data_IF_805490924144
#
_entry.id   IF_805490924144
#
_cell.length_a   1.000
_cell.length_b   1.000
_cell.length_c   1.000
_cell.angle_alpha   90.00
_cell.angle_beta   90.00
_cell.angle_gamma   90.00
#
_symmetry.space_group_name_H-M   'P 1'
#
loop_
_entity.id
_entity.type
_entity.pdbx_description
1 polymer ?
#
# COMPACT_ATOMS: atom_id res chain seq x y z
N UNK A 1 10.27 27.69 -54.93
CA UNK A 1 11.65 27.73 -53.90
C UNK A 1 11.40 26.91 -52.86
N UNK A 2 11.92 25.93 -52.59
CA UNK A 2 12.78 24.92 -53.16
C UNK A 2 14.23 25.47 -51.99
N UNK A 3 14.19 24.81 -51.20
CA UNK A 3 16.00 24.67 -50.69
C UNK A 3 15.71 22.95 -50.01
N UNK A 4 16.41 22.62 -50.68
CA UNK A 4 17.07 20.69 -50.64
C UNK A 4 17.97 20.74 -49.46
N UNK A 5 17.89 19.25 -49.40
CA UNK A 5 18.32 18.06 -49.09
C UNK A 5 19.97 18.64 -48.29
N UNK A 6 20.60 17.77 -47.69
CA UNK A 6 21.49 16.69 -47.41
C UNK A 6 21.82 15.48 -46.07
N UNK A 7 21.77 14.16 -47.01
CA UNK A 7 22.81 13.28 -46.80
C UNK A 7 22.38 12.38 -45.58
N UNK A 8 21.99 11.11 -45.43
CA UNK A 8 22.53 10.16 -44.57
C UNK A 8 23.69 9.70 -44.35
N UNK A 9 23.98 9.05 -43.37
CA UNK A 9 24.77 8.61 -42.96
C UNK A 9 24.73 7.06 -42.26
N UNK A 10 24.46 5.65 -42.94
CA UNK A 10 24.56 4.81 -41.56
C UNK A 10 25.65 4.18 -41.20
N UNK A 11 25.81 4.16 -39.91
CA UNK A 11 26.82 3.46 -38.89
C UNK A 11 26.56 2.25 -38.43
N UNK A 12 26.29 1.24 -38.75
CA UNK A 12 25.77 -0.86 -37.80
C UNK A 12 26.13 -0.15 -36.68
N UNK A 13 25.55 -0.43 -35.78
CA UNK A 13 26.40 -0.68 -34.15
C UNK A 13 25.33 -1.57 -33.35
N UNK A 14 25.36 -2.78 -34.40
CA UNK A 14 24.70 -4.83 -32.95
C UNK A 14 24.01 -3.88 -31.74
N UNK A 15 22.98 -4.48 -32.35
CA UNK A 15 21.77 -4.59 -30.64
C UNK A 15 22.04 -5.76 -30.47
N UNK A 16 22.80 -5.98 -29.47
CA UNK A 16 22.80 -6.87 -28.09
C UNK A 16 21.69 -6.46 -27.31
N UNK A 17 20.13 -7.39 -27.72
CA UNK A 17 19.42 -7.43 -26.82
C UNK A 17 19.68 -8.19 -25.82
N UNK A 18 19.93 -7.47 -24.33
CA UNK A 18 19.97 -8.06 -23.53
C UNK A 18 18.26 -7.73 -22.87
N UNK A 19 17.33 -8.94 -23.22
CA UNK A 19 15.90 -9.03 -22.27
C UNK A 19 16.43 -9.25 -21.15
N UNK A 20 16.22 -8.31 -19.74
CA UNK A 20 16.28 -8.80 -18.58
C UNK A 20 15.01 -9.27 -18.22
N UNK A 21 14.54 -10.53 -18.71
CA UNK A 21 13.45 -11.03 -17.58
C UNK A 21 13.71 -11.35 -15.96
N UNK A 22 13.19 -9.89 -15.31
CA UNK A 22 12.69 -10.27 -14.09
C UNK A 22 11.65 -10.89 -13.77
N UNK A 23 11.71 -12.17 -13.32
CA UNK A 23 10.63 -13.53 -12.55
C UNK A 23 10.89 -13.01 -11.11
N UNK A 24 9.70 -13.04 -10.28
CA UNK A 24 9.31 -13.14 -9.07
C UNK A 24 10.09 -14.07 -8.90
N UNK A 25 10.94 -14.25 -7.79
CA UNK A 25 11.72 -15.79 -7.46
C UNK A 25 11.34 -15.41 -6.10
N UNK A 26 10.45 -16.53 -5.34
CA UNK A 26 10.14 -16.98 -4.13
C UNK A 26 11.23 -17.77 -3.43
N UNK A 27 11.90 -18.04 -2.95
CA UNK A 27 12.91 -18.59 -2.03
C UNK A 27 12.13 -20.24 -1.56
N UNK A 28 12.73 -21.00 -1.99
CA UNK A 28 12.19 -22.41 -1.92
C UNK A 28 13.18 -22.85 -0.27
N UNK A 29 12.70 -22.99 0.66
CA UNK A 29 13.12 -24.05 1.85
C UNK A 29 11.62 -25.30 1.93
N UNK A 30 12.85 -26.31 1.47
CA UNK A 30 12.04 -27.43 1.53
C UNK A 30 12.73 -28.29 1.82
N UNK A 31 12.78 -28.68 2.91
CA UNK A 31 13.38 -30.20 3.85
C UNK A 31 12.63 -31.11 4.17
N UNK A 32 12.29 -32.18 3.70
CA UNK A 32 11.42 -33.37 3.51
C UNK A 32 11.04 -33.90 4.77
N UNK A 33 9.99 -34.22 6.06
CA UNK A 33 9.72 -35.68 6.48
C UNK A 33 8.58 -35.94 6.12
N UNK A 34 8.02 -37.26 5.50
CA UNK A 34 7.37 -38.15 5.41
C UNK A 34 6.84 -38.36 6.12
N UNK A 35 5.32 -38.78 6.81
CA UNK A 35 4.47 -39.71 7.07
C UNK A 35 3.43 -40.00 6.79
N UNK A 36 2.82 -40.87 6.22
CA UNK A 36 1.78 -42.00 6.10
C UNK A 36 0.92 -42.09 7.29
N UNK A 37 -0.72 -41.95 7.41
CA UNK A 37 -1.22 -42.86 7.68
C UNK A 37 -2.46 -42.86 7.31
N UNK A 38 -3.53 -43.52 7.31
CA UNK A 38 -4.55 -44.40 6.79
C UNK A 38 -5.87 -43.57 6.83
N UNK A 39 -6.30 -44.05 5.70
CA UNK A 39 -7.66 -43.60 5.22
C UNK A 39 -9.10 -43.75 7.06
N UNK A 40 -9.41 -43.19 7.47
CA UNK A 40 -10.72 -43.36 8.14
C UNK A 40 -12.04 -42.15 7.57
N UNK A 41 -13.19 -42.96 6.80
CA UNK A 41 -14.55 -42.56 6.09
C UNK A 41 -15.52 -41.93 7.31
N UNK A 42 -15.58 -41.00 8.08
CA UNK A 42 -16.91 -40.16 8.49
C UNK A 42 -17.44 -39.38 7.73
N UNK A 43 -18.71 -39.78 7.45
CA UNK A 43 -19.58 -38.33 6.54
C UNK A 43 -19.72 -37.61 7.67
N UNK A 44 -18.70 -36.50 7.58
CA UNK A 44 -19.59 -34.99 8.21
C UNK A 44 -19.96 -34.16 6.97
N UNK A 45 -21.49 -34.27 7.32
CA UNK A 45 -22.21 -33.12 6.41
C UNK A 45 -22.06 -31.89 6.06
N UNK A 46 -21.32 -31.41 5.45
CA UNK A 46 -21.07 -29.91 5.31
C UNK A 46 -21.70 -29.12 4.14
N UNK A 47 -22.10 -28.21 4.51
CA UNK A 47 -23.13 -26.94 4.59
C UNK A 47 -21.56 -26.17 4.39
N UNK A 48 -21.55 -25.28 3.07
CA UNK A 48 -20.77 -23.67 3.03
C UNK A 48 -19.89 -23.80 2.43
N UNK A 49 -18.93 -23.89 1.80
CA UNK A 49 -17.70 -22.87 2.19
C UNK A 49 -16.26 -23.59 1.03
N UNK A 50 -15.96 -23.30 0.01
CA UNK A 50 -14.61 -22.79 -0.07
C UNK A 50 -13.91 -22.31 -1.24
N UNK A 51 -13.29 -21.36 -1.13
CA UNK A 51 -13.36 -20.34 -2.71
C UNK A 51 -11.84 -20.01 -2.28
N UNK A 52 -10.72 -19.75 -3.61
CA UNK A 52 -10.30 -19.60 -4.81
C UNK A 52 -9.29 -20.17 -5.21
N UNK A 53 -8.29 -20.25 -5.75
CA UNK A 53 -7.01 -20.28 -6.49
C UNK A 53 -6.85 -19.56 -7.95
N UNK A 54 -5.98 -18.51 -8.05
CA UNK A 54 -5.73 -18.48 -9.46
C UNK A 54 -4.26 -18.21 -9.26
N UNK A 55 -3.50 -18.78 -10.14
CA UNK A 55 -2.27 -18.12 -10.97
C UNK A 55 -1.03 -19.14 -10.61
N UNK A 56 -0.70 -20.02 -11.71
CA UNK A 56 0.49 -20.59 -12.31
C UNK A 56 0.77 -21.23 -13.66
N UNK A 57 1.04 -20.73 -14.27
CA UNK A 57 1.38 -21.14 -15.98
C UNK A 57 2.10 -22.19 -15.57
N UNK A 58 2.30 -23.10 -15.86
CA UNK A 58 3.37 -24.23 -16.01
C UNK A 58 2.34 -25.59 -16.56
N UNK A 59 2.51 -25.83 -18.50
CA UNK A 59 2.43 -26.75 -19.44
C UNK A 59 3.01 -28.13 -18.22
N UNK A 60 1.04 -28.88 -18.58
CA UNK A 60 1.23 -30.36 -18.52
C UNK A 60 1.50 -31.30 -17.18
N UNK A 61 0.13 -31.33 -16.68
CA UNK A 61 -0.56 -32.38 -15.80
C UNK A 61 -2.22 -32.60 -16.13
N UNK A 62 -2.43 -33.43 -17.10
CA UNK A 62 -3.79 -34.15 -16.86
C UNK A 62 -4.42 -34.06 -15.79
N UNK A 63 -5.49 -33.51 -15.31
CA UNK A 63 -6.34 -34.01 -14.14
C UNK A 63 -7.51 -32.55 -13.96
N UNK A 64 -8.80 -32.83 -14.64
CA UNK A 64 -9.61 -32.45 -14.61
C UNK A 64 -10.02 -30.74 -13.46
N UNK A 65 -9.35 -30.20 -13.85
CA UNK A 65 -9.22 -28.86 -12.84
C UNK A 65 -10.89 -27.96 -13.60
N UNK A 66 -11.72 -27.94 -12.65
CA UNK A 66 -12.45 -26.93 -12.59
C UNK A 66 -11.75 -26.00 -11.90
N UNK A 67 -11.90 -24.61 -13.36
CA UNK A 67 -11.19 -23.04 -12.47
C UNK A 67 -12.42 -22.37 -12.23
N UNK A 68 -12.68 -22.89 -11.19
CA UNK A 68 -13.75 -21.88 -10.66
C UNK A 68 -13.04 -20.45 -10.51
N UNK A 69 -13.96 -19.40 -10.95
CA UNK A 69 -13.98 -18.18 -11.49
C UNK A 69 -15.00 -17.43 -10.22
N UNK A 70 -14.55 -16.96 -9.82
CA UNK A 70 -15.25 -16.25 -8.13
C UNK A 70 -16.38 -14.96 -9.45
N UNK A 71 -17.46 -15.38 -9.34
CA UNK A 71 -18.37 -13.80 -9.97
C UNK A 71 -17.73 -12.66 -8.62
N UNK A 72 -17.92 -11.71 -9.39
CA UNK A 72 -17.93 -10.31 -8.68
C UNK A 72 -19.09 -9.72 -8.15
N UNK A 73 -19.32 -9.76 -6.85
CA UNK A 73 -20.43 -9.15 -7.12
C UNK A 73 -21.05 -7.63 -6.43
N UNK A 74 -22.01 -6.98 -6.48
CA UNK A 74 -21.86 -5.88 -6.11
C UNK A 74 -21.91 -5.81 -4.73
N UNK A 75 -21.33 -4.78 -3.93
CA UNK A 75 -21.37 -4.17 -2.68
C UNK A 75 -22.93 -3.72 -2.09
N UNK A 76 -23.53 -4.55 -1.24
CA UNK A 76 -24.16 -3.90 -0.62
C UNK A 76 -24.14 -3.75 0.77
N UNK A 77 -24.46 -2.36 1.12
CA UNK A 77 -24.42 -2.29 2.66
C UNK A 77 -24.67 -2.19 3.26
N UNK A 78 -24.28 -2.92 4.60
CA UNK A 78 -25.41 -3.51 5.93
C UNK A 78 -26.24 -2.44 6.73
N UNK A 79 -27.30 -2.80 6.86
CA UNK A 79 -28.44 -1.64 7.45
C UNK A 79 -28.18 -2.06 9.12
N UNK A 80 -27.51 -2.85 9.60
CA UNK A 80 -27.20 -3.34 11.24
C UNK A 80 -25.68 -3.11 11.19
N UNK A 81 -24.89 -2.54 10.30
CA UNK A 81 -23.74 -1.86 10.83
C UNK A 81 -23.17 -1.18 12.09
N UNK A 82 -22.80 -1.95 13.12
CA UNK A 82 -22.26 -0.52 14.32
C UNK A 82 -21.37 0.10 13.74
N UNK A 83 -21.36 1.40 14.24
CA UNK A 83 -20.36 2.59 14.12
C UNK A 83 -19.05 2.16 14.60
N UNK A 84 -17.68 2.05 14.46
CA UNK A 84 -16.29 0.98 14.53
C UNK A 84 -15.94 2.46 14.62
N UNK A 85 -15.35 2.90 15.82
CA UNK A 85 -14.53 4.23 16.24
C UNK A 85 -13.26 4.22 16.14
N UNK A 86 -12.81 4.86 15.21
CA UNK A 86 -11.27 4.70 15.23
C UNK A 86 -10.34 5.70 16.18
N UNK A 87 -9.29 5.32 16.71
CA UNK A 87 -9.06 6.34 17.92
C UNK A 87 -7.27 6.33 17.44
N UNK A 88 -6.89 7.60 18.08
CA UNK A 88 -5.24 8.13 17.37
C UNK A 88 -4.32 7.55 18.65
N UNK A 89 -3.32 6.56 18.37
CA UNK A 89 -2.44 5.33 18.48
C UNK A 89 -1.79 6.25 19.60
N UNK A 90 -1.87 7.34 20.08
CA UNK A 90 -1.08 8.10 21.06
C UNK A 90 -1.79 8.43 21.83
N UNK A 91 -3.07 7.78 22.28
CA UNK A 91 -4.35 7.82 23.13
C UNK A 91 -4.08 6.27 23.71
N UNK A 92 -4.91 6.33 25.08
CA UNK A 92 -4.75 5.33 26.22
C UNK A 92 -5.96 3.82 25.22
N UNK A 93 -6.70 4.55 24.54
CA UNK A 93 -7.80 3.92 23.57
C UNK A 93 -7.31 3.11 22.79
N UNK A 94 -6.42 4.05 21.78
CA UNK A 94 -5.50 3.68 20.67
C UNK A 94 -4.61 2.56 21.09
N UNK A 95 -3.72 2.80 21.74
CA UNK A 95 -2.98 1.87 22.92
C UNK A 95 -3.82 0.56 22.60
N UNK A 96 -4.62 0.60 23.05
CA UNK A 96 -5.44 -1.13 23.32
C UNK A 96 -5.68 -1.20 22.29
N UNK A 97 -6.12 -0.88 21.35
CA UNK A 97 -6.55 -1.00 19.99
C UNK A 97 -5.26 -1.13 19.00
N UNK A 98 -4.18 -0.85 19.32
CA UNK A 98 -2.92 -1.26 18.80
C UNK A 98 -2.66 -3.15 19.60
N UNK A 99 -2.60 -2.85 20.42
CA UNK A 99 -2.51 -4.45 20.70
C UNK A 99 -3.35 -5.17 19.76
N UNK A 100 -4.92 -4.64 20.10
CA UNK A 100 -5.60 -5.76 18.90
C UNK A 100 -5.10 -6.04 17.77
N UNK A 101 -4.95 -4.83 17.10
CA UNK A 101 -3.88 -5.09 15.66
C UNK A 101 -2.88 -5.58 15.43
N UNK A 102 -1.50 -5.76 16.38
CA UNK A 102 -0.55 -6.45 16.68
C UNK A 102 -1.17 -7.96 16.53
N UNK A 103 -2.33 -8.54 16.95
CA UNK A 103 -2.79 -9.45 16.94
C UNK A 103 -3.31 -10.08 15.43
N UNK A 104 -4.54 -9.14 15.18
CA UNK A 104 -5.01 -9.14 13.97
C UNK A 104 -3.91 -9.56 12.69
N UNK A 105 -2.48 -8.64 12.62
CA UNK A 105 -1.59 -9.12 11.92
C UNK A 105 -1.25 -10.39 12.07
N UNK A 106 -1.10 -10.51 13.20
CA UNK A 106 -0.40 -11.83 13.59
C UNK A 106 -0.71 -13.12 12.97
N UNK A 107 -1.98 -13.02 13.02
CA UNK A 107 -2.84 -14.12 12.45
C UNK A 107 -3.13 -14.08 11.09
N UNK A 108 -3.23 -12.72 10.14
CA UNK A 108 -3.08 -12.70 9.03
C UNK A 108 -2.05 -13.53 8.39
N UNK A 109 -0.75 -13.30 9.10
CA UNK A 109 0.67 -13.54 8.69
C UNK A 109 0.88 -14.95 8.62
N UNK A 110 0.13 -15.72 9.52
CA UNK A 110 0.01 -17.01 9.61
C UNK A 110 -1.41 -17.92 8.79
N UNK A 111 -2.18 -17.25 8.34
CA UNK A 111 -3.23 -17.65 6.90
C UNK A 111 -1.82 -18.11 6.12
N UNK A 112 -2.16 -19.20 5.34
CA UNK A 112 -2.03 -19.84 4.08
C UNK A 112 -1.58 -18.54 3.07
N UNK A 113 -0.89 -18.69 2.38
CA UNK A 113 -0.31 -17.99 1.13
C UNK A 113 -1.29 -17.35 -0.02
N UNK A 114 -2.10 -18.31 -0.18
CA UNK A 114 -3.21 -18.20 -1.25
C UNK A 114 -4.41 -17.82 -0.75
N UNK A 115 -4.55 -17.97 0.89
CA UNK A 115 -5.96 -17.26 1.22
C UNK A 115 -5.61 -15.63 1.17
N UNK A 116 -6.46 -14.96 0.78
CA UNK A 116 -6.77 -13.17 -0.10
C UNK A 116 -6.62 -12.45 1.46
N UNK A 117 -6.81 -12.99 2.10
CA UNK A 117 -7.39 -12.45 3.78
C UNK A 117 -5.24 -12.00 4.26
N UNK A 118 -4.54 -13.17 3.90
CA UNK A 118 -3.11 -12.93 4.34
C UNK A 118 -2.27 -12.29 3.87
N UNK A 119 -1.60 -11.34 4.28
CA UNK A 119 -0.68 -10.39 5.16
C UNK A 119 -0.19 -9.69 3.95
N UNK A 120 0.49 -10.57 2.99
CA UNK A 120 1.02 -10.28 1.90
C UNK A 120 0.04 -9.96 0.65
N UNK A 121 -0.93 -10.88 0.70
CA UNK A 121 -2.07 -10.81 -0.23
C UNK A 121 -2.90 -9.08 -0.33
N UNK A 122 -3.07 -8.46 1.27
CA UNK A 122 -3.08 -7.35 1.30
C UNK A 122 -1.89 -6.37 0.55
N UNK A 123 -0.79 -6.78 1.00
CA UNK A 123 -0.21 -5.76 0.30
C UNK A 123 -0.13 -5.99 -1.08
N UNK A 124 -0.37 -7.25 -1.58
CA UNK A 124 -0.39 -7.07 -3.19
C UNK A 124 -1.92 -6.62 -3.80
N UNK A 125 -3.00 -6.00 -3.17
CA UNK A 125 -3.92 -5.34 -3.50
C UNK A 125 -3.27 -4.10 -4.14
N UNK A 126 -2.37 -2.93 -2.80
CA UNK A 126 -1.69 -1.77 -3.41
C UNK A 126 -0.87 -1.96 -4.40
N UNK A 127 0.12 -3.24 -4.36
CA UNK A 127 1.55 -3.09 -5.64
C UNK A 127 0.09 -3.25 -6.47
N UNK A 128 -1.05 -4.29 -7.00
CA UNK A 128 -2.05 -4.37 -8.33
C UNK A 128 -1.94 -3.08 -8.80
N UNK A 129 -3.15 -2.41 -7.74
CA UNK A 129 -3.80 -1.31 -7.95
C UNK A 129 -2.49 0.31 -8.49
N UNK A 130 -1.51 0.40 -7.86
CA UNK A 130 -0.76 1.41 -7.67
C UNK A 130 0.79 1.36 -8.82
N UNK A 131 0.90 0.40 -9.03
CA UNK A 131 2.05 0.15 -10.21
C UNK A 131 1.66 -0.59 -11.67
N UNK A 132 0.66 -0.77 -11.90
CA UNK A 132 -0.27 -1.11 -13.43
C UNK A 132 -0.32 -2.27 -13.13
N UNK A 133 -0.51 -2.84 -12.27
CA UNK A 133 -0.87 -4.32 -12.43
C UNK A 133 -2.20 -4.87 -13.17
N UNK A 134 -3.00 -3.74 -13.46
CA UNK A 134 -4.28 -3.89 -14.40
C UNK A 134 -4.07 -2.89 -15.64
N UNK A 135 -4.84 -3.27 -16.50
CA UNK A 135 -4.72 -2.73 -17.72
C UNK A 135 -6.56 -1.90 -17.07
N UNK A 136 -6.92 -0.64 -18.42
CA UNK A 136 -8.24 -0.41 -18.55
C UNK A 136 -9.01 -1.31 -19.45
N UNK A 137 -10.06 -1.79 -19.23
CA UNK A 137 -11.05 -2.46 -20.19
C UNK A 137 -11.16 -1.42 -20.95
N UNK A 138 -11.29 -2.03 -22.18
CA UNK A 138 -11.27 -1.25 -23.60
C UNK A 138 -10.54 -0.27 -24.13
N UNK A 139 -9.15 -0.39 -23.65
CA UNK A 139 -8.31 0.71 -23.95
C UNK A 139 -6.94 -0.55 -23.73
N UNK A 140 -7.10 -0.39 -25.02
CA UNK A 140 -5.65 -1.19 -25.12
C UNK A 140 -4.13 -0.74 -24.85
N UNK A 141 -3.12 -1.33 -24.10
CA UNK A 141 -1.69 -0.61 -23.43
C UNK A 141 -2.18 0.63 -22.62
N UNK A 142 -3.46 0.88 -21.79
CA UNK A 142 -3.59 2.00 -21.09
C UNK A 142 -3.19 1.01 -19.29
N UNK A 143 -3.09 1.70 -18.96
CA UNK A 143 -2.37 0.76 -17.06
C UNK A 143 -3.72 1.80 -16.46
N UNK A 144 -3.75 0.84 -15.29
CA UNK A 144 -5.00 1.48 -14.45
C UNK A 144 -3.87 2.00 -13.21
N UNK A 145 -4.44 3.10 -13.03
CA UNK A 145 -3.71 3.75 -11.43
C UNK A 145 -4.88 4.67 -10.54
N UNK A 146 -4.76 4.29 -9.33
CA UNK A 146 -5.63 4.92 -8.38
C UNK A 146 -5.03 6.30 -7.85
N UNK A 147 -3.35 6.23 -7.99
CA UNK A 147 -2.38 7.69 -7.47
C UNK A 147 -2.81 8.74 -8.20
N UNK A 148 -2.28 9.97 -8.04
CA UNK A 148 -2.51 11.14 -8.52
C UNK A 148 -3.43 11.48 -9.57
N UNK A 149 -4.67 11.02 -8.84
CA UNK A 149 -5.94 11.77 -9.19
C UNK A 149 -7.44 11.78 -8.05
N UNK A 150 -8.18 11.94 -8.34
CA UNK A 150 -9.61 12.00 -7.81
C UNK A 150 -9.75 10.15 -7.14
N UNK A 151 -8.92 9.68 -7.63
CA UNK A 151 -9.15 8.05 -7.19
C UNK A 151 -8.38 7.60 -5.81
N UNK A 152 -7.49 8.39 -5.06
CA UNK A 152 -6.87 8.44 -4.24
C UNK A 152 -7.61 8.47 -2.95
N UNK A 153 -8.22 9.63 -2.46
CA UNK A 153 -9.04 8.89 -1.37
C UNK A 153 -10.04 7.90 -1.19
N UNK A 154 -10.79 7.68 -2.79
CA UNK A 154 -11.95 6.90 -2.36
C UNK A 154 -11.02 5.46 -2.53
N UNK A 155 -10.33 5.09 -3.41
CA UNK A 155 -9.45 3.45 -3.54
C UNK A 155 -8.93 3.09 -1.97
N UNK A 156 -8.52 3.72 -1.62
CA UNK A 156 -7.99 3.46 -0.35
C UNK A 156 -8.83 3.97 1.03
N UNK A 157 -10.11 4.42 0.90
CA UNK A 157 -11.45 4.13 1.79
C UNK A 157 -11.49 3.06 1.65
N UNK A 158 -12.15 2.25 0.69
CA UNK A 158 -12.09 0.80 0.39
C UNK A 158 -11.49 -0.10 0.75
N UNK A 159 -10.17 -0.14 0.66
CA UNK A 159 -9.22 -0.36 0.70
C UNK A 159 -8.90 -1.19 2.21
N UNK A 160 -8.31 0.60 3.20
CA UNK A 160 -8.49 0.24 4.28
C UNK A 160 -10.12 -0.59 5.23
N UNK A 161 -11.39 -0.21 4.52
CA UNK A 161 -12.55 -0.54 5.25
C UNK A 161 -12.61 -2.08 5.03
N UNK A 162 -12.13 -3.09 3.84
CA UNK A 162 -11.89 -4.18 4.01
C UNK A 162 -11.17 -4.72 4.77
N UNK A 163 -9.75 -4.37 5.07
CA UNK A 163 -8.97 -4.61 5.84
C UNK A 163 -8.79 -4.77 7.12
N UNK A 164 -9.53 -3.48 7.68
CA UNK A 164 -10.14 -3.35 8.69
C UNK A 164 -11.46 -4.70 9.40
N UNK A 165 -12.60 -4.69 8.61
CA UNK A 165 -13.11 -6.12 8.50
C UNK A 165 -12.57 -7.21 8.69
N UNK A 166 -11.26 -7.27 7.35
CA UNK A 166 -11.00 -8.38 8.20
C UNK A 166 -9.80 -9.22 9.14
N UNK A 167 -9.61 -7.90 10.09
CA UNK A 167 -9.01 -8.13 11.51
C UNK A 167 -9.84 -8.61 12.08
N UNK A 168 -11.43 -7.66 11.93
CA UNK A 168 -12.39 -8.17 13.00
C UNK A 168 -12.65 -9.37 12.96
N UNK A 169 -12.82 -10.11 11.73
CA UNK A 169 -12.99 -11.50 11.50
C UNK A 169 -11.85 -12.34 12.23
N UNK A 170 -10.38 -12.07 11.68
CA UNK A 170 -9.21 -12.48 12.34
C UNK A 170 -9.86 -12.63 13.50
N UNK A 171 -10.06 -11.28 14.81
CA UNK A 171 -9.49 -11.41 16.14
C UNK A 171 -10.87 -11.77 16.89
N UNK A 172 -12.31 -12.33 15.72
CA UNK A 172 -13.33 -12.48 16.07
C UNK A 172 -14.17 -11.13 16.92
N UNK A 173 -13.56 -9.86 16.52
CA UNK A 173 -14.14 -8.81 17.53
C UNK A 173 -14.52 -8.13 16.61
N UNK A 174 -16.01 -7.70 16.36
CA UNK A 174 -16.95 -7.01 15.02
C UNK A 174 -16.39 -5.64 16.38
N UNK A 175 -16.18 -5.43 17.22
CA UNK A 175 -15.99 -3.76 17.71
C UNK A 175 -14.89 -2.96 17.43
N UNK A 176 -13.69 -4.21 16.70
CA UNK A 176 -12.24 -3.52 16.44
C UNK A 176 -12.64 -2.44 15.62
N UNK A 177 -11.83 -1.60 16.02
CA UNK A 177 -11.14 -0.02 14.13
C UNK A 177 -10.22 -0.09 14.38
N UNK A 178 -9.41 -0.31 13.03
CA UNK A 178 -7.77 0.36 13.40
C UNK A 178 -7.80 1.65 13.88
N UNK A 179 -6.65 1.72 14.70
CA UNK A 179 -6.04 2.71 15.41
C UNK A 179 -5.53 3.73 14.14
N UNK A 180 -4.86 4.92 14.71
CA UNK A 180 -4.38 5.96 13.46
C UNK A 180 -3.62 6.64 13.92
N UNK A 181 -2.39 6.76 13.24
CA UNK A 181 -1.50 7.84 13.91
C UNK A 181 -1.51 9.20 13.40
N UNK A 182 -1.80 9.98 14.47
CA UNK A 182 -2.20 10.81 14.68
C UNK A 182 -0.95 12.44 14.37
N UNK A 183 -0.55 12.42 12.94
CA UNK A 183 0.60 13.25 12.90
C UNK A 183 0.01 14.58 12.86
N UNK A 184 -1.11 15.33 12.91
CA UNK A 184 -1.62 16.62 12.92
C UNK A 184 -1.59 17.06 14.20
N UNK A 185 -1.59 15.78 15.08
CA UNK A 185 -1.24 16.67 16.81
C UNK A 185 0.31 16.70 17.40
N UNK A 186 0.47 17.43 17.74
CA UNK A 186 1.94 17.66 18.33
C UNK A 186 2.16 16.47 19.04
N UNK A 187 1.63 15.94 19.93
CA UNK A 187 1.66 14.51 21.06
C UNK A 187 1.83 12.97 19.89
N UNK A 188 1.11 13.08 18.66
CA UNK A 188 1.33 12.11 18.03
C UNK A 188 1.92 12.24 16.41
N UNK A 189 3.13 12.96 16.36
CA UNK A 189 3.61 13.50 15.78
C UNK A 189 5.38 12.38 15.79
N UNK A 190 5.03 11.53 16.35
CA UNK A 190 6.17 10.64 16.83
C UNK A 190 5.87 9.70 16.01
N UNK A 191 6.59 8.62 15.22
CA UNK A 191 6.29 7.22 15.09
C UNK A 191 5.90 6.10 16.38
N UNK A 192 4.86 5.32 16.68
CA UNK A 192 4.16 4.95 18.04
C UNK A 192 5.50 3.90 17.90
N UNK A 193 5.67 3.80 19.29
CA UNK A 193 6.69 3.44 19.55
C UNK A 193 6.49 1.56 19.33
N UNK A 194 5.68 1.27 19.56
CA UNK A 194 5.43 -0.15 19.10
C UNK A 194 5.88 -0.59 18.06
N UNK A 195 5.70 0.35 16.74
CA UNK A 195 6.61 -0.90 15.60
C UNK A 195 7.92 -0.73 15.86
N UNK A 196 8.33 -0.07 16.81
CA UNK A 196 9.83 -0.19 17.22
C UNK A 196 10.64 -1.15 18.26
N UNK A 197 9.65 -3.04 18.42
CA UNK A 197 9.67 -3.68 18.65
C UNK A 197 9.92 -5.28 18.00
N UNK A 198 11.15 -5.54 17.99
CA UNK A 198 11.80 -5.96 17.24
C UNK A 198 10.76 -8.00 17.55
N UNK A 199 10.53 -7.83 18.76
CA UNK A 199 9.95 -9.03 18.50
C UNK A 199 8.10 -8.93 18.10
N UNK A 200 7.65 -7.47 18.10
CA UNK A 200 6.54 -7.99 17.50
C UNK A 200 6.32 -8.01 16.00
N UNK A 201 4.92 -8.39 15.71
CA UNK A 201 4.60 -9.14 14.56
C UNK A 201 4.26 -7.64 13.73
N UNK A 202 4.69 -6.46 14.00
CA UNK A 202 4.12 -4.71 13.75
C UNK A 202 5.46 -4.37 13.15
N UNK A 203 6.83 -5.05 13.87
CA UNK A 203 8.14 -4.85 13.35
C UNK A 203 8.62 -5.12 11.94
N UNK A 204 8.87 -3.65 11.38
CA UNK A 204 10.10 -4.33 9.80
C UNK A 204 11.05 -3.43 10.30
N UNK A 205 12.00 -3.80 9.85
CA UNK A 205 13.64 -3.88 9.69
C UNK A 205 13.57 -2.83 8.55
N UNK A 206 13.12 -2.32 7.87
CA UNK A 206 13.14 -1.55 6.34
C UNK A 206 12.72 -0.22 6.78
N UNK A 207 12.56 0.40 8.26
CA UNK A 207 12.08 1.64 8.23
C UNK A 207 13.65 2.65 8.46
N UNK A 208 13.37 3.91 8.37
CA UNK A 208 14.22 4.93 8.45
C UNK A 208 14.93 4.53 10.05
N UNK A 209 16.05 3.79 10.67
CA UNK A 209 16.22 4.19 11.98
C UNK A 209 16.64 5.36 12.29
N UNK A 210 17.06 6.34 11.75
CA UNK A 210 17.16 7.88 12.52
C UNK A 210 16.01 8.37 12.45
N UNK A 211 14.54 7.89 12.30
CA UNK A 211 13.01 8.83 11.98
C UNK A 211 12.36 7.78 12.93
N UNK A 212 13.13 6.81 14.16
CA UNK A 212 12.41 6.31 14.98
C UNK A 212 12.27 7.26 16.53
N UNK A 213 11.65 6.81 17.54
CA UNK A 213 11.69 8.33 18.20
C UNK A 213 12.48 8.37 19.01
N UNK A 214 12.55 9.53 19.54
CA UNK A 214 12.40 10.63 19.68
C UNK A 214 12.03 11.50 18.59
N UNK A 215 12.75 10.95 17.40
CA UNK A 215 12.06 12.01 16.28
C UNK A 215 11.01 12.27 15.90
N UNK A 216 10.70 13.92 15.53
CA UNK A 216 9.40 13.89 15.02
C UNK A 216 9.50 14.07 13.59
N UNK A 217 8.22 13.67 13.01
CA UNK A 217 8.09 13.02 11.47
C UNK A 217 8.02 14.70 10.95
N UNK A 218 8.93 14.29 9.85
CA UNK A 218 9.00 16.01 8.95
C UNK A 218 7.86 15.49 8.03
N UNK A 219 6.79 16.51 8.01
CA UNK A 219 5.15 16.12 7.30
C UNK A 219 5.65 16.91 5.68
N UNK A 220 6.40 18.04 5.49
CA UNK A 220 6.82 18.39 4.33
C UNK A 220 7.59 18.10 3.40
N UNK A 221 8.78 16.56 4.03
CA UNK A 221 9.47 15.92 3.51
C UNK A 221 10.39 16.72 2.37
N UNK A 222 10.68 18.22 2.64
CA UNK A 222 11.78 19.01 1.92
C UNK A 222 12.93 19.51 2.15
N UNK A 223 14.06 18.29 1.48
CA UNK A 223 15.45 18.40 1.84
C UNK A 223 16.08 19.83 0.70
N UNK A 224 14.90 20.29 0.32
CA UNK A 224 15.35 21.76 0.18
C UNK A 224 15.28 22.83 0.78
N UNK A 225 14.37 22.56 1.96
CA UNK A 225 14.25 23.85 3.21
C UNK A 225 15.36 23.07 3.76
N UNK A 226 16.72 23.85 3.74
CA UNK A 226 17.82 23.37 4.01
C UNK A 226 17.43 24.27 6.23
N UNK A 227 17.69 23.49 6.80
CA UNK A 227 16.97 23.36 8.32
C UNK A 227 15.55 24.07 8.45
N UNK A 228 15.14 23.73 9.88
CA UNK A 228 14.66 24.77 10.80
C UNK A 228 15.11 25.95 11.27
N UNK A 229 14.40 26.98 10.70
CA UNK A 229 14.57 28.13 11.89
C UNK A 229 14.84 28.27 12.86
N UNK A 230 15.81 28.63 13.67
CA UNK A 230 16.31 28.47 15.08
C UNK A 230 15.49 29.16 15.87
N UNK A 231 14.65 30.04 15.93
CA UNK A 231 12.97 30.20 16.15
C UNK A 231 12.06 29.35 16.16
N UNK A 232 11.68 28.27 14.91
CA UNK A 232 10.54 26.75 14.87
C UNK A 232 10.78 25.79 15.32
N UNK A 233 10.41 25.10 15.76
CA UNK A 233 10.01 23.56 15.89
C UNK A 233 9.69 22.93 14.42
N UNK A 234 10.00 21.95 14.40
CA UNK A 234 9.15 20.85 13.47
C UNK A 234 7.84 20.70 13.90
N UNK A 235 7.03 20.37 14.99
CA UNK A 235 6.02 20.70 15.19
C UNK A 235 5.97 22.06 14.44
N UNK A 236 5.65 22.87 14.72
CA UNK A 236 5.61 24.22 14.02
C UNK A 236 5.19 24.05 12.54
N UNK A 237 6.51 23.65 11.90
CA UNK A 237 6.38 23.62 10.38
C UNK A 237 4.82 22.39 9.94
N UNK A 238 4.87 21.52 10.75
CA UNK A 238 3.89 20.30 10.49
C UNK A 238 2.80 21.13 10.76
N UNK A 239 2.21 21.89 11.94
CA UNK A 239 1.14 22.30 11.94
C UNK A 239 0.52 23.48 10.52
N UNK A 240 1.59 24.33 10.34
CA UNK A 240 1.73 24.93 9.29
C UNK A 240 0.75 24.58 8.18
N UNK A 241 1.97 23.20 7.90
CA UNK A 241 1.55 22.67 7.24
C UNK A 241 0.28 21.78 6.43
N UNK A 242 0.39 21.44 7.34
CA UNK A 242 -1.36 21.13 7.39
C UNK A 242 -2.62 21.33 7.25
N UNK A 243 -2.34 22.73 7.82
CA UNK A 243 -3.31 24.56 7.38
C UNK A 243 -3.21 24.39 5.91
N UNK A 244 -1.87 24.77 5.75
CA UNK A 244 -2.01 24.74 4.23
C UNK A 244 -2.78 24.14 3.49
N UNK A 245 -2.58 22.58 3.40
CA UNK A 245 -2.84 21.22 2.61
C UNK A 245 -4.45 20.99 2.78
N UNK A 246 -4.96 21.43 3.95
CA UNK A 246 -5.99 21.27 4.49
C UNK A 246 -7.43 22.87 3.98
N UNK A 247 -6.44 24.01 3.84
CA UNK A 247 -7.27 24.91 3.64
C UNK A 247 -6.61 25.43 2.69
N UNK A 248 -5.84 26.29 2.74
CA UNK A 248 -5.19 27.62 1.64
C UNK A 248 -4.84 26.45 0.34
N UNK A 249 -4.36 25.39 0.52
CA UNK A 249 -3.85 24.65 -0.98
C UNK A 249 -5.22 23.72 -1.55
N UNK A 250 -6.22 24.09 -0.65
CA UNK A 250 -7.31 22.72 -0.71
C UNK A 250 -8.64 23.36 -1.12
N UNK A 251 -8.52 24.71 -1.89
CA UNK A 251 -9.50 25.86 -1.70
C UNK A 251 -10.50 25.20 -3.15
N UNK A 252 -10.47 24.42 -3.90
CA UNK A 252 -11.62 23.47 -4.69
C UNK A 252 -11.30 22.37 -4.41
N UNK A 253 -12.23 21.40 -4.75
CA UNK A 253 -12.44 19.68 -4.63
C UNK A 253 -11.13 19.03 -5.83
N UNK A 254 -10.74 20.13 -6.57
CA UNK A 254 -10.23 19.03 -7.38
C UNK A 254 -8.27 19.57 -7.23
N UNK A 255 -8.37 20.25 -6.57
CA UNK A 255 -7.29 20.90 -5.61
C UNK A 255 -6.96 19.84 -4.11
N UNK A 256 -7.73 20.09 -3.66
CA UNK A 256 -7.75 18.65 -2.66
C UNK A 256 -7.93 17.24 -2.72
N UNK A 257 -8.87 16.64 -4.09
CA UNK A 257 -8.98 15.45 -3.93
C UNK A 257 -8.31 14.88 -5.59
N UNK A 258 -7.30 15.92 -6.16
CA UNK A 258 -6.67 15.57 -7.49
C UNK A 258 -7.28 15.61 -8.67
N UNK A 259 -6.86 15.54 -9.86
CA UNK A 259 -7.45 16.18 -10.82
C UNK A 259 -8.20 14.87 -11.70
N UNK A 260 -9.33 15.03 -12.34
CA UNK A 260 -9.99 13.81 -12.87
C UNK A 260 -9.34 12.76 -13.73
N UNK A 261 -9.26 11.74 -13.42
CA UNK A 261 -9.18 10.32 -14.45
C UNK A 261 -10.13 9.77 -14.09
N UNK A 262 -9.65 8.90 -16.05
CA UNK A 262 -11.49 8.46 -16.70
C UNK A 262 -10.69 7.67 -17.86
N UNK A 263 -11.62 6.16 -17.96
CA UNK A 263 -11.44 5.05 -18.90
C UNK A 263 -10.81 6.42 -20.11
N UNK A 264 -9.27 5.55 -20.76
CA UNK A 264 -8.96 6.26 -21.36
C UNK A 264 -7.46 7.27 -21.22
N UNK A 265 -7.53 7.66 -20.31
CA UNK A 265 -6.91 8.71 -19.84
C UNK A 265 -5.65 7.33 -19.14
N UNK A 266 -4.26 7.80 -20.28
CA UNK A 266 -2.92 7.77 -19.59
C UNK A 266 -2.90 8.43 -18.32
N UNK A 267 -2.35 7.24 -17.37
CA UNK A 267 -1.90 7.87 -16.24
C UNK A 267 -0.42 8.19 -16.71
N UNK A 268 0.04 9.47 -16.62
CA UNK A 268 1.36 10.24 -16.93
C UNK A 268 2.11 9.66 -15.62
N UNK A 269 2.95 8.34 -15.43
CA UNK A 269 3.88 8.57 -14.90
C UNK A 269 4.77 9.53 -14.99
N UNK A 270 4.66 10.47 -15.59
CA UNK A 270 5.47 12.18 -16.01
C UNK A 270 5.00 13.12 -15.66
N UNK A 271 3.64 13.10 -14.81
CA UNK A 271 3.16 14.14 -14.97
C UNK A 271 2.51 14.32 -13.36
N UNK A 272 3.36 14.78 -12.54
CA UNK A 272 3.19 14.90 -11.13
C UNK A 272 1.65 15.68 -10.62
N UNK A 273 1.25 16.46 -12.18
CA UNK A 273 0.03 16.99 -11.98
C UNK A 273 -1.36 16.95 -11.56
N UNK A 274 -1.27 15.64 -11.37
CA UNK A 274 -2.76 15.35 -10.84
C UNK A 274 -3.26 15.20 -9.62
N UNK A 275 -2.12 15.22 -8.84
CA UNK A 275 -1.76 14.67 -7.03
C UNK A 275 -2.85 15.73 -6.29
N UNK A 276 -3.53 15.58 -5.49
CA UNK A 276 -4.42 16.44 -4.79
C UNK A 276 -3.75 16.70 -3.38
N UNK A 277 -3.94 18.38 -2.59
CA UNK A 277 -3.05 18.78 -2.19
C UNK A 277 -2.16 17.63 -0.54
N UNK A 278 -3.69 16.60 -0.50
CA UNK A 278 -2.55 15.87 0.89
C UNK A 278 -2.02 14.53 0.69
N UNK A 279 -2.07 14.01 -0.68
CA UNK A 279 -1.43 12.96 -1.94
C UNK A 279 -0.05 13.71 -1.93
N UNK A 280 0.48 14.93 -2.30
CA UNK A 280 1.58 15.71 -2.39
C UNK A 280 2.08 15.30 -1.40
N UNK A 281 1.54 15.97 -0.01
CA UNK A 281 1.73 16.49 1.19
C UNK A 281 0.78 16.24 2.58
N UNK A 282 0.73 15.53 3.18
CA UNK A 282 1.92 15.05 4.25
C UNK A 282 1.87 13.54 3.55
N UNK A 283 1.26 13.01 2.76
CA UNK A 283 1.24 11.55 2.48
C UNK A 283 2.12 11.14 1.71
N UNK A 284 2.98 11.52 0.86
CA UNK A 284 3.76 11.24 0.01
C UNK A 284 5.63 11.26 0.86
N UNK A 285 5.17 12.35 1.35
CA UNK A 285 6.25 13.13 2.57
C UNK A 285 6.41 11.92 3.86
N UNK A 286 5.84 11.35 4.49
CA UNK A 286 5.72 11.11 6.15
C UNK A 286 5.73 9.59 4.83
N UNK A 287 5.57 8.58 3.66
CA UNK A 287 5.69 7.38 3.42
C UNK A 287 7.55 7.65 3.29
N UNK A 288 8.44 8.22 2.54
CA UNK A 288 9.44 9.07 1.92
C UNK A 288 10.32 8.97 3.33
N UNK A 289 9.69 9.51 4.59
CA UNK A 289 10.15 9.80 5.73
C UNK A 289 10.83 9.06 6.28
N UNK A 290 9.21 7.92 6.49
CA UNK A 290 9.37 6.26 7.30
C UNK A 290 10.40 5.16 6.44
N UNK A 291 10.66 5.28 4.91
CA UNK A 291 11.28 4.39 4.68
C UNK A 291 12.86 4.21 5.19
N UNK A 292 13.48 3.09 4.63
CA UNK A 292 15.09 3.17 5.10
C UNK A 292 15.77 3.74 3.97
N UNK A 293 16.44 4.67 4.08
CA UNK A 293 17.66 4.92 3.68
C UNK A 293 18.29 4.46 2.82
N UNK A 294 18.65 3.76 3.51
CA UNK A 294 19.97 2.28 3.01
C UNK A 294 19.33 1.77 2.01
N UNK A 295 18.00 2.06 1.49
CA UNK A 295 17.37 0.79 0.82
C UNK A 295 17.68 1.99 -0.71
N UNK A 296 17.46 0.99 -1.82
CA UNK A 296 17.63 1.93 -3.22
C UNK A 296 16.19 2.89 -3.51
N UNK A 297 14.99 2.25 -3.33
CA UNK A 297 13.49 2.98 -3.28
C UNK A 297 12.74 3.14 -2.13
N UNK A 298 13.60 3.40 -0.96
CA UNK A 298 13.53 3.48 0.69
C UNK A 298 12.27 2.61 1.08
N UNK A 299 12.67 1.44 0.28
CA UNK A 299 12.09 0.80 0.71
C UNK A 299 11.57 0.30 2.29
N UNK A 300 10.62 0.07 3.21
CA UNK A 300 9.07 -0.59 2.66
C UNK A 300 8.36 0.55 1.73
N UNK A 301 8.45 2.07 2.63
CA UNK A 301 7.64 2.91 2.74
C UNK A 301 7.71 3.58 1.60
N UNK A 302 8.53 3.97 0.52
CA UNK A 302 8.14 4.43 -0.49
C UNK A 302 8.09 3.76 -1.98
N UNK A 303 8.60 2.34 -1.53
CA UNK A 303 8.99 1.74 -2.65
C UNK A 303 7.03 0.81 -2.72
N UNK A 304 6.10 1.40 -3.91
CA UNK A 304 4.88 1.02 -3.24
C UNK A 304 4.35 -0.53 -3.99
N UNK A 305 5.38 -1.37 -4.65
CA UNK A 305 5.29 -2.76 -4.37
C UNK A 305 5.68 -4.23 -2.87
N UNK A 306 6.23 -2.92 -2.20
CA UNK A 306 6.33 -3.28 -1.05
C UNK A 306 5.81 -2.76 0.16
N UNK A 307 5.74 -1.52 0.05
CA UNK A 307 4.67 -0.39 0.83
C UNK A 307 3.84 -1.03 1.76
N UNK A 308 3.16 -2.51 1.48
CA UNK A 308 2.37 -2.48 2.78
C UNK A 308 3.00 -4.25 3.46
N UNK A 309 4.33 -4.26 2.87
CA UNK A 309 5.00 -5.60 3.67
C UNK A 309 5.00 -4.99 5.35
N UNK A 310 4.86 -3.92 5.06
CA UNK A 310 4.79 -3.33 6.85
C UNK A 310 3.35 -2.71 7.21
N UNK A 311 3.23 -3.10 8.35
CA UNK A 311 2.01 -2.94 9.04
C UNK A 311 1.82 -1.93 9.21
N UNK A 312 2.81 -0.70 9.46
CA UNK A 312 2.80 0.81 9.73
C UNK A 312 1.93 1.60 8.97
N UNK A 313 2.14 1.42 7.84
CA UNK A 313 1.65 1.75 6.20
C UNK A 313 0.37 2.01 6.34
N UNK A 314 -0.31 1.34 6.76
CA UNK A 314 -1.85 1.06 7.43
C UNK A 314 -2.55 2.09 8.35
N UNK A 315 -1.37 2.71 9.19
CA UNK A 315 -1.50 3.75 9.96
C UNK A 315 -1.22 5.25 9.43
N UNK A 316 -0.49 5.02 8.53
CA UNK A 316 0.05 6.20 7.74
C UNK A 316 -1.05 7.04 6.31
N UNK A 317 -1.47 5.83 5.93
CA UNK A 317 -2.56 5.89 5.08
C UNK A 317 -3.67 7.23 5.18
N UNK A 318 -3.80 8.18 5.03
CA UNK A 318 -5.01 9.15 4.34
C UNK A 318 -5.16 8.72 3.46
N UNK A 319 -5.26 7.46 2.94
CA UNK A 319 -5.30 6.60 1.58
C UNK A 319 -4.78 7.03 0.78
N UNK A 320 -3.35 6.27 0.51
CA UNK A 320 -2.85 6.06 -0.75
C UNK A 320 -1.27 6.64 -0.70
N UNK A 321 0.15 5.79 -1.58
CA UNK A 321 1.31 6.30 -2.19
C UNK A 321 1.79 6.46 -3.32
N UNK A 322 2.61 7.41 -3.97
CA UNK A 322 3.21 6.89 -4.37
C UNK A 322 4.66 6.90 -4.96
N UNK A 323 5.17 6.24 -5.78
CA UNK A 323 6.93 5.74 -5.68
C UNK A 323 7.44 6.00 -6.83
N UNK A 324 8.25 6.84 -6.33
CA UNK A 324 8.75 7.48 -7.90
C UNK A 324 10.54 7.52 -7.76
N UNK A 325 11.64 6.93 -7.94
CA UNK A 325 12.94 7.41 -8.22
C UNK A 325 13.09 8.95 -8.04
N UNK A 326 13.86 9.14 -7.11
CA UNK A 326 14.59 10.61 -7.16
C UNK A 326 15.97 10.24 -8.64
N UNK A 327 15.14 11.34 -9.34
CA UNK A 327 16.63 11.17 -10.39
C UNK A 327 16.55 12.89 -10.65
#
# INVERSE_FOLDING_TARGET
MEFSHLFLNKSSLSTKKNSAKFACKAKDSSENNQKNDEKENQELILHRRDFLLIGVSSTAIYQTGVSLRMEVTDYIPSPTATTCVRRPVHTANGRDNMVKYRKAVELMKQLPASDPRGFMQQANVHCAYCNGGYNQEGYSNVKFEVHRSWLFFPFHRWYLYFYERICRKLLQDETFALPFWNYDSPSGMEIPAMFNDSSSSLYDSLRNQDHLPPAVVDLNGDFLVTGIPPEKTQIDYNLNLMYKQMITNATTPRLFFGQPYRAGDDNPTRSRSGSGSIEIAPHNTVHAWAGDSRQPFLEDMEHSTQLLETPFSMLIMPTSTDCGSFG
#
